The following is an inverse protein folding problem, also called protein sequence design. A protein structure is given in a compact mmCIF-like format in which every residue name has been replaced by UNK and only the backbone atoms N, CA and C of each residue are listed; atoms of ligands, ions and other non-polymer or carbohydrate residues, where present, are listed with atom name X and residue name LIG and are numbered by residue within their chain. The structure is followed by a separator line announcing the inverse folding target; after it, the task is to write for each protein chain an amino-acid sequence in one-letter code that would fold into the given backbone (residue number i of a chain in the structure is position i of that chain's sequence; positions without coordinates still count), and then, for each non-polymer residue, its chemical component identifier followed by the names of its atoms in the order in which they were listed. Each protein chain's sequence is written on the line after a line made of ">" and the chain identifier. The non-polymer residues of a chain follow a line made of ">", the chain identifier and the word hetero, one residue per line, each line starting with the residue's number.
data_IF_153850143865
#
_entry.id   IF_153850143865
#
_cell.length_a   1.000
_cell.length_b   1.000
_cell.length_c   1.000
_cell.angle_alpha   90.00
_cell.angle_beta   90.00
_cell.angle_gamma   90.00
#
_symmetry.space_group_name_H-M   'P 1'
#
loop_
_entity.id
_entity.type
_entity.pdbx_description
1 polymer ?
#
# COMPACT_ATOMS: atom_id res chain seq x y z
N UNK A 1 27.77 10.64 10.14
CA UNK A 1 26.71 10.56 10.24
C UNK A 1 26.38 9.27 10.20
N UNK A 2 25.16 8.41 10.92
CA UNK A 2 24.27 8.08 11.18
C UNK A 2 23.55 7.42 9.36
N UNK A 3 23.26 6.27 9.02
CA UNK A 3 22.85 5.72 8.03
C UNK A 3 21.25 5.35 8.36
N UNK A 4 20.42 5.33 7.26
CA UNK A 4 19.90 4.73 7.19
C UNK A 4 18.98 3.66 6.19
N UNK A 5 19.11 2.43 6.84
CA UNK A 5 19.02 1.71 5.61
C UNK A 5 17.43 0.96 5.36
N UNK A 6 17.02 1.07 4.35
CA UNK A 6 15.83 0.67 3.92
C UNK A 6 16.06 -0.48 2.62
N UNK A 7 15.17 -1.40 3.81
CA UNK A 7 15.04 -2.77 2.87
C UNK A 7 13.36 -3.48 2.70
N UNK A 8 13.40 -3.50 1.12
CA UNK A 8 11.72 -3.81 0.84
C UNK A 8 11.81 -5.72 0.56
N UNK A 9 11.16 -5.99 0.70
CA UNK A 9 10.50 -7.32 1.20
C UNK A 9 10.36 -7.25 0.17
N UNK A 10 10.44 -7.76 -0.98
CA UNK A 10 10.01 -7.71 -2.66
C UNK A 10 9.21 -9.09 -3.06
N UNK A 11 7.89 -8.83 -3.55
CA UNK A 11 7.13 -9.96 -3.72
C UNK A 11 6.46 -10.03 -5.08
N UNK A 12 7.53 -8.97 -6.22
CA UNK A 12 6.68 -8.97 -7.73
C UNK A 12 5.87 -10.12 -7.96
N UNK A 13 4.61 -10.13 -8.41
CA UNK A 13 3.81 -10.98 -9.09
C UNK A 13 4.37 -10.97 -10.04
N UNK A 14 5.64 -11.18 -11.06
CA UNK A 14 6.01 -12.05 -12.52
C UNK A 14 6.50 -13.02 -12.02
N UNK A 15 6.02 -14.45 -12.28
CA UNK A 15 6.52 -15.58 -12.87
C UNK A 15 7.65 -16.14 -11.62
N UNK A 16 7.79 -15.78 -10.88
CA UNK A 16 8.85 -16.12 -9.71
C UNK A 16 8.52 -15.95 -8.14
N UNK A 17 7.20 -16.45 -8.04
CA UNK A 17 6.59 -16.24 -6.50
C UNK A 17 6.41 -17.79 -6.92
N UNK A 18 6.61 -19.01 -6.14
CA UNK A 18 6.49 -20.04 -6.17
C UNK A 18 4.94 -20.05 -5.83
N UNK A 19 4.01 -20.78 -6.78
CA UNK A 19 2.50 -20.84 -6.41
C UNK A 19 2.53 -21.48 -4.87
N UNK A 20 3.02 -22.18 -4.50
CA UNK A 20 3.45 -22.68 -2.84
C UNK A 20 3.49 -21.49 -2.21
N UNK A 21 4.18 -20.22 -2.39
CA UNK A 21 3.94 -19.23 -1.38
C UNK A 21 2.77 -18.66 -1.58
N UNK A 22 2.38 -18.15 -2.68
CA UNK A 22 1.04 -17.69 -2.71
C UNK A 22 -0.37 -18.11 -2.50
N UNK A 23 -0.55 -19.71 -2.54
CA UNK A 23 -1.38 -20.47 -1.66
C UNK A 23 -0.75 -21.01 -0.42
N UNK A 24 0.22 -20.55 0.48
CA UNK A 24 0.26 -21.11 1.79
C UNK A 24 -0.77 -20.04 2.37
N UNK A 25 -1.00 -20.79 3.26
CA UNK A 25 -1.51 -20.19 4.50
C UNK A 25 -1.29 -19.01 5.48
N UNK A 26 -1.96 -18.07 5.86
CA UNK A 26 -0.98 -16.44 6.47
C UNK A 26 -0.14 -16.67 7.35
N UNK A 27 -0.62 -18.15 8.41
CA UNK A 27 0.95 -18.86 9.50
C UNK A 27 1.95 -18.83 8.82
N UNK A 28 2.17 -19.44 7.66
CA UNK A 28 3.37 -20.22 6.81
C UNK A 28 3.62 -18.74 6.42
N UNK A 29 3.22 -17.80 6.00
CA UNK A 29 3.93 -17.00 5.07
C UNK A 29 4.52 -15.75 6.15
N UNK A 30 3.92 -15.58 7.59
CA UNK A 30 4.46 -14.85 8.36
C UNK A 30 5.72 -15.79 9.16
N UNK A 31 5.69 -17.04 9.07
CA UNK A 31 6.84 -17.88 9.70
C UNK A 31 7.56 -17.35 8.68
N UNK A 32 7.77 -17.84 7.54
CA UNK A 32 8.79 -17.16 6.31
C UNK A 32 9.08 -15.97 6.43
N UNK A 33 8.20 -15.00 6.18
CA UNK A 33 8.36 -13.49 7.05
C UNK A 33 9.32 -13.52 8.25
N UNK A 34 9.03 -14.02 9.16
CA UNK A 34 10.07 -14.18 10.11
C UNK A 34 11.20 -14.60 10.15
N UNK A 35 11.39 -15.86 9.00
CA UNK A 35 12.55 -16.19 8.48
C UNK A 35 13.66 -15.29 8.06
N UNK A 36 12.82 -14.36 7.15
CA UNK A 36 13.18 -13.56 6.06
C UNK A 36 14.00 -12.36 6.76
N UNK A 37 13.03 -11.80 7.58
CA UNK A 37 13.64 -10.71 8.64
C UNK A 37 14.98 -11.34 9.22
N UNK A 38 15.03 -12.58 9.93
CA UNK A 38 16.14 -12.82 10.37
C UNK A 38 17.22 -12.92 9.90
N UNK A 39 17.25 -13.34 8.31
CA UNK A 39 18.46 -13.67 7.80
C UNK A 39 19.10 -12.08 6.95
N UNK A 40 18.07 -11.20 6.82
CA UNK A 40 18.30 -9.85 6.22
C UNK A 40 18.84 -9.04 7.58
N UNK A 41 18.44 -9.29 8.60
CA UNK A 41 19.38 -8.86 9.92
C UNK A 41 20.66 -9.58 10.05
N UNK A 42 20.75 -11.01 9.42
CA UNK A 42 22.20 -11.31 9.95
C UNK A 42 23.29 -11.03 8.36
N UNK A 43 22.50 -10.61 7.28
CA UNK A 43 23.20 -10.07 6.47
C UNK A 43 23.45 -8.52 6.49
N UNK A 44 22.59 -7.64 7.50
CA UNK A 44 22.92 -6.35 7.49
C UNK A 44 24.18 -6.13 8.60
N UNK A 45 24.23 -7.63 9.34
CA UNK A 45 25.23 -7.54 10.46
C UNK A 45 26.69 -7.54 10.20
N UNK A 46 26.68 -8.40 8.70
CA UNK A 46 28.07 -8.18 8.03
C UNK A 46 28.98 -7.41 7.31
N UNK A 47 28.03 -6.26 7.43
CA UNK A 47 28.59 -4.78 7.01
C UNK A 47 29.40 -4.68 7.60
N UNK A 48 30.37 -4.63 6.72
CA UNK A 48 31.97 -4.20 7.23
C UNK A 48 31.95 -2.92 7.69
N UNK A 49 30.77 -1.42 7.33
CA UNK A 49 30.97 -0.25 7.46
C UNK A 49 29.81 0.15 8.51
N UNK A 50 29.12 -1.12 9.16
CA UNK A 50 27.95 -0.78 9.66
C UNK A 50 28.91 -0.09 10.90
N UNK A 51 27.83 1.13 11.68
CA UNK A 51 27.89 1.99 12.52
C UNK A 51 26.24 1.48 13.81
N UNK A 52 27.15 1.59 14.77
CA UNK A 52 26.06 1.11 15.92
C UNK A 52 24.81 1.87 15.83
N UNK A 53 24.67 3.36 15.47
CA UNK A 53 23.57 3.80 15.49
C UNK A 53 22.62 3.93 14.03
N UNK A 54 23.33 2.66 13.14
CA UNK A 54 22.98 2.86 11.61
C UNK A 54 20.98 1.86 11.93
N UNK A 55 19.93 2.91 11.41
CA UNK A 55 18.66 2.58 11.81
C UNK A 55 18.40 1.47 10.72
N UNK A 56 17.59 0.89 10.87
CA UNK A 56 16.98 -0.50 9.54
C UNK A 56 15.36 0.09 9.73
N UNK A 57 14.97 0.04 8.72
CA UNK A 57 13.62 -0.04 8.00
C UNK A 57 13.55 -1.10 7.23
N UNK A 58 12.20 -2.07 7.64
CA UNK A 58 11.60 -3.23 6.87
C UNK A 58 10.71 -3.02 6.50
N UNK A 59 9.87 -2.93 4.91
CA UNK A 59 8.76 -2.83 4.39
C UNK A 59 8.19 -3.70 3.61
N UNK A 60 7.05 -3.71 3.41
CA UNK A 60 6.52 -4.45 2.21
C UNK A 60 5.09 -4.15 1.59
N UNK A 61 5.25 -4.41 0.42
CA UNK A 61 3.90 -3.69 0.26
C UNK A 61 2.60 -4.19 0.59
N UNK A 62 1.35 -3.93 0.05
CA UNK A 62 0.26 -3.99 0.80
C UNK A 62 0.07 -5.41 0.39
N UNK A 63 -1.07 -6.21 1.03
CA UNK A 63 -1.47 -7.80 0.87
C UNK A 63 -0.38 -9.00 1.12
N UNK A 64 1.15 -8.42 1.23
CA UNK A 64 2.16 -9.32 1.64
C UNK A 64 2.12 -10.33 2.06
N UNK A 65 1.61 -10.68 3.35
CA UNK A 65 1.47 -11.84 4.16
C UNK A 65 -0.28 -12.47 4.03
N UNK A 66 -1.08 -12.34 3.26
CA UNK A 66 -2.11 -11.98 3.21
C UNK A 66 -2.71 -13.54 2.16
N UNK A 67 -3.26 -14.60 1.99
CA UNK A 67 -3.96 -15.08 0.72
C UNK A 67 -4.12 -14.53 -0.23
N UNK A 68 -3.65 -15.54 -1.70
CA UNK A 68 -4.37 -14.86 -2.60
C UNK A 68 -6.08 -14.75 -2.99
N UNK A 69 -6.36 -16.03 -2.50
CA UNK A 69 -8.19 -16.16 -2.09
C UNK A 69 -8.99 -15.61 -0.97
N UNK A 70 -8.19 -14.97 0.15
CA UNK A 70 -8.54 -14.36 1.18
C UNK A 70 -7.72 -13.48 1.61
N UNK A 71 -8.13 -12.08 0.92
CA UNK A 71 -6.64 -11.21 1.63
C UNK A 71 -7.05 -10.77 3.30
N UNK A 72 -8.04 -11.28 4.01
CA UNK A 72 -8.57 -10.57 5.10
C UNK A 72 -7.95 -11.58 5.88
N UNK A 73 -7.41 -11.03 7.40
CA UNK A 73 -7.49 -11.76 8.73
C UNK A 73 -8.12 -11.73 9.82
N UNK A 74 -8.04 -12.89 9.74
CA UNK A 74 -8.87 -13.46 11.68
C UNK A 74 -7.86 -12.72 12.63
N UNK A 75 -9.00 -12.28 13.57
CA UNK A 75 -8.73 -11.36 15.10
C UNK A 75 -7.45 -12.01 15.66
N UNK A 76 -7.61 -13.49 15.54
CA UNK A 76 -6.59 -14.55 16.57
C UNK A 76 -5.33 -14.21 15.48
N UNK A 77 -5.24 -14.46 13.94
CA UNK A 77 -4.11 -14.22 13.17
C UNK A 77 -3.48 -12.36 13.45
N UNK A 78 -4.51 -11.77 13.57
CA UNK A 78 -3.74 -10.26 13.74
C UNK A 78 -3.02 -10.37 15.21
N UNK A 79 -3.51 -11.20 15.88
CA UNK A 79 -2.87 -11.13 17.38
C UNK A 79 -1.60 -12.07 17.15
N UNK A 80 -1.73 -12.94 16.57
CA UNK A 80 -0.29 -13.27 16.10
C UNK A 80 0.52 -12.62 15.53
N UNK A 81 0.21 -12.10 14.61
CA UNK A 81 0.82 -11.19 13.43
C UNK A 81 1.46 -10.27 14.39
N UNK A 82 0.69 -9.43 15.21
CA UNK A 82 1.24 -8.35 16.37
C UNK A 82 2.51 -8.95 17.13
N UNK A 83 1.97 -9.95 17.79
CA UNK A 83 3.16 -10.61 18.55
C UNK A 83 4.33 -10.94 17.94
N UNK A 84 4.51 -11.47 17.10
CA UNK A 84 5.52 -11.89 16.08
C UNK A 84 6.70 -10.92 15.74
N UNK A 85 5.60 -9.91 15.52
CA UNK A 85 6.67 -8.77 14.87
C UNK A 85 6.97 -7.85 15.82
N UNK A 86 6.55 -7.76 16.96
CA UNK A 86 6.84 -6.99 18.62
C UNK A 86 8.42 -8.28 19.06
N UNK A 87 8.10 -9.55 19.06
CA UNK A 87 9.33 -10.40 19.58
C UNK A 87 10.44 -10.26 18.41
N UNK A 88 10.09 -10.06 17.55
CA UNK A 88 11.34 -9.75 16.32
C UNK A 88 12.18 -8.87 16.64
N UNK A 89 11.11 -7.20 16.78
CA UNK A 89 11.74 -6.17 16.93
C UNK A 89 12.47 -5.72 18.16
N UNK A 90 11.76 -6.64 19.07
CA UNK A 90 12.74 -6.65 20.51
C UNK A 90 14.16 -6.90 20.60
N UNK A 91 14.25 -8.39 19.86
CA UNK A 91 15.45 -8.58 19.26
C UNK A 91 16.95 -8.32 18.71
N UNK A 92 16.25 -7.04 17.66
CA UNK A 92 16.81 -6.50 16.84
C UNK A 92 16.40 -4.77 17.36
N UNK A 93 17.20 -4.14 18.06
CA UNK A 93 16.40 -2.99 18.63
C UNK A 93 16.62 -1.37 17.85
N UNK A 94 17.73 -1.77 16.77
CA UNK A 94 17.89 -0.74 15.88
C UNK A 94 16.64 -0.59 14.30
N UNK A 95 15.80 -2.07 14.35
CA UNK A 95 14.68 -2.46 13.42
C UNK A 95 13.86 -1.58 13.95
N UNK A 96 12.91 -0.74 12.63
CA UNK A 96 11.33 -0.94 12.59
C UNK A 96 11.42 -1.13 11.26
N UNK A 97 10.18 -1.71 11.83
CA UNK A 97 9.03 -2.38 10.61
C UNK A 97 7.70 -1.89 10.15
N UNK A 98 7.67 -1.17 8.85
CA UNK A 98 7.10 -0.70 8.44
C UNK A 98 5.76 -1.68 7.46
N UNK A 99 5.11 -2.70 8.21
CA UNK A 99 4.45 -3.55 7.82
C UNK A 99 3.55 -2.94 6.43
N UNK A 100 3.71 -3.73 5.58
CA UNK A 100 2.72 -3.53 5.04
C UNK A 100 0.95 -3.69 4.99
N UNK A 101 0.29 -3.42 4.36
CA UNK A 101 -0.96 -3.78 4.71
C UNK A 101 -1.77 -4.79 4.97
N UNK A 102 -2.57 -4.83 6.08
CA UNK A 102 -3.55 -5.81 6.32
C UNK A 102 -4.82 -5.67 6.27
N UNK A 103 -5.54 -6.26 5.74
CA UNK A 103 -7.52 -5.91 5.55
C UNK A 103 -7.60 -6.90 6.61
N UNK A 104 -8.33 -6.31 7.71
CA UNK A 104 -9.19 -7.23 8.67
C UNK A 104 -10.72 -6.85 8.33
N UNK A 105 -11.48 -8.27 8.36
CA UNK A 105 -12.69 -8.33 8.33
C UNK A 105 -13.78 -8.25 9.83
N UNK A 106 -14.18 -7.45 9.89
CA UNK A 106 -15.72 -7.42 11.24
C UNK A 106 -16.79 -8.15 10.65
N UNK A 107 -17.28 -9.03 11.03
CA UNK A 107 -18.82 -9.24 10.46
C UNK A 107 -19.42 -8.32 11.30
N UNK A 108 -20.99 -7.51 11.08
CA UNK A 108 -21.54 -6.99 11.53
C UNK A 108 -23.24 -7.65 11.41
N UNK A 109 -23.91 -8.53 12.14
CA UNK A 109 -25.28 -8.54 12.33
C UNK A 109 -25.71 -7.40 12.32
N UNK A 110 -27.36 -7.57 11.51
CA UNK A 110 -28.55 -6.56 11.41
C UNK A 110 -28.66 -5.56 12.23
N UNK A 111 -28.58 -6.31 13.67
CA UNK A 111 -29.50 -5.28 14.69
C UNK A 111 -28.29 -4.52 14.83
N UNK A 112 -26.71 -4.45 14.73
CA UNK A 112 -25.98 -3.16 14.51
C UNK A 112 -25.59 -2.58 13.43
N UNK A 113 -26.44 -2.81 12.55
CA UNK A 113 -26.10 -1.99 11.33
C UNK A 113 -26.08 -0.44 11.26
N UNK A 114 -27.37 0.16 12.14
CA UNK A 114 -27.83 1.71 12.14
C UNK A 114 -26.48 2.33 12.98
N UNK A 115 -26.13 1.37 13.87
CA UNK A 115 -24.56 1.73 14.62
C UNK A 115 -23.85 2.30 13.82
N UNK A 116 -23.25 0.68 12.98
CA UNK A 116 -22.39 0.84 12.08
C UNK A 116 -22.20 1.63 11.10
N UNK A 117 -23.64 2.00 10.24
CA UNK A 117 -23.90 3.00 8.88
C UNK A 117 -23.48 4.38 9.34
N UNK A 118 -23.77 4.61 10.78
CA UNK A 118 -23.98 6.28 11.38
C UNK A 118 -22.27 6.21 11.58
N UNK A 119 -21.36 5.54 12.10
CA UNK A 119 -19.72 5.84 12.26
C UNK A 119 -19.15 5.50 10.64
N UNK A 120 -19.54 4.99 9.85
CA UNK A 120 -18.88 4.88 8.55
C UNK A 120 -19.37 5.99 8.00
N UNK A 121 -20.70 6.55 7.70
CA UNK A 121 -21.20 7.86 7.47
C UNK A 121 -20.09 8.94 8.01
N UNK A 122 -20.23 9.30 9.26
CA UNK A 122 -19.41 10.30 10.28
C UNK A 122 -17.43 10.21 9.23
N UNK A 123 -17.24 8.87 9.38
CA UNK A 123 -15.80 8.55 8.96
C UNK A 123 -15.56 9.46 7.17
N UNK A 124 -16.57 9.17 6.90
CA UNK A 124 -16.57 9.83 5.62
C UNK A 124 -16.87 11.45 5.52
N UNK A 125 -17.74 11.81 6.32
CA UNK A 125 -17.97 13.44 6.49
C UNK A 125 -16.64 13.88 7.19
N UNK A 126 -16.23 13.49 8.29
CA UNK A 126 -14.43 14.19 8.60
C UNK A 126 -13.53 14.03 7.44
N UNK A 127 -13.59 13.50 6.08
CA UNK A 127 -12.61 12.95 5.30
C UNK A 127 -13.24 14.16 4.14
N UNK A 128 -14.48 14.47 4.21
CA UNK A 128 -15.07 15.48 3.38
C UNK A 128 -13.97 16.36 2.18
N UNK A 129 -12.94 17.11 2.45
CA UNK A 129 -12.07 17.45 1.80
C UNK A 129 -11.18 16.40 0.34
N UNK A 130 -11.17 15.12 0.87
CA UNK A 130 -11.17 14.44 -0.04
C UNK A 130 -12.06 13.93 -1.04
N UNK A 131 -13.28 14.30 -0.79
CA UNK A 131 -14.36 14.32 -1.83
C UNK A 131 -14.26 15.61 -2.64
N UNK A 132 -13.64 16.49 -2.56
CA UNK A 132 -13.57 17.59 -3.09
C UNK A 132 -12.16 18.01 -3.70
N UNK A 133 -11.26 16.39 -3.65
CA UNK A 133 -9.71 16.82 -4.46
C UNK A 133 -10.55 15.30 -5.51
N UNK A 134 -11.07 14.36 -5.12
CA UNK A 134 -11.17 13.59 -6.33
C UNK A 134 -12.55 14.31 -7.24
N UNK A 135 -13.15 14.95 -6.95
CA UNK A 135 -14.10 15.59 -8.11
C UNK A 135 -13.31 16.34 -8.78
N UNK A 136 -12.23 17.02 -8.34
CA UNK A 136 -11.61 17.59 -9.37
C UNK A 136 -10.62 17.06 -10.09
N UNK A 137 -10.01 15.36 -9.88
CA UNK A 137 -8.95 14.65 -10.16
C UNK A 137 -9.81 14.01 -11.35
N UNK A 138 -11.04 13.74 -11.19
CA UNK A 138 -11.64 12.92 -12.24
C UNK A 138 -12.13 13.34 -13.37
N UNK A 139 -11.27 12.47 -14.28
CA UNK A 139 -11.52 12.45 -15.68
C UNK A 139 -11.99 11.03 -16.19
N UNK A 140 -12.64 10.12 -15.56
CA UNK A 140 -12.88 9.10 -15.51
C UNK A 140 -14.32 8.36 -15.79
N UNK A 141 -15.31 8.48 -16.39
CA UNK A 141 -16.47 8.60 -16.79
C UNK A 141 -17.08 7.09 -15.32
N UNK A 142 -16.10 6.08 -15.19
CA UNK A 142 -16.79 5.00 -14.05
C UNK A 142 -16.20 5.26 -12.63
N UNK A 143 -15.73 6.73 -12.33
CA UNK A 143 -15.37 7.15 -11.27
C UNK A 143 -16.62 7.54 -10.45
N UNK A 144 -17.01 6.50 -9.74
CA UNK A 144 -18.13 6.46 -8.08
C UNK A 144 -17.23 7.21 -6.89
N UNK A 145 -17.05 8.07 -6.36
CA UNK A 145 -16.98 8.47 -4.74
C UNK A 145 -17.02 7.58 -4.32
N UNK A 146 -15.79 7.38 -3.13
CA UNK A 146 -15.91 6.20 -2.45
C UNK A 146 -17.15 6.61 -1.37
N UNK A 147 -17.37 7.28 -0.92
CA UNK A 147 -18.42 7.83 -0.21
C UNK A 147 -20.05 7.17 -1.00
N UNK A 148 -20.03 7.19 -2.37
CA UNK A 148 -21.28 6.83 -3.24
C UNK A 148 -20.73 5.17 -2.85
N UNK A 149 -20.27 4.93 -3.10
CA UNK A 149 -19.78 3.23 -2.90
C UNK A 149 -20.63 2.78 -1.07
N UNK A 150 -20.14 3.37 -0.39
CA UNK A 150 -20.49 3.24 1.14
C UNK A 150 -21.71 3.10 1.21
N UNK A 151 -22.46 4.11 0.56
CA UNK A 151 -23.94 4.64 0.43
C UNK A 151 -24.72 3.06 0.14
N UNK A 152 -24.35 3.01 -1.48
CA UNK A 152 -25.27 2.46 -2.42
C UNK A 152 -25.07 0.84 -0.98
N UNK A 153 -23.91 0.37 -0.79
CA UNK A 153 -24.34 -0.79 0.34
C UNK A 153 -24.90 -0.43 1.54
N UNK A 154 -24.98 0.33 1.88
CA UNK A 154 -25.41 0.82 3.01
C UNK A 154 -27.31 0.99 2.54
N UNK A 155 -27.89 1.89 1.27
CA UNK A 155 -28.76 1.55 1.00
C UNK A 155 -29.70 0.54 0.70
N UNK A 156 -28.69 -0.81 0.14
CA UNK A 156 -29.17 -2.14 0.31
C UNK A 156 -29.09 -3.24 1.02
N UNK A 157 -28.53 -2.81 2.57
CA UNK A 157 -28.92 -3.33 3.02
C UNK A 157 -30.14 -3.30 4.14
N UNK A 158 -30.93 -2.51 3.77
CA UNK A 158 -32.09 -2.05 3.51
C UNK A 158 -33.29 -2.48 3.44
N UNK A 159 -32.70 -3.73 2.53
CA UNK A 159 -34.23 -4.40 1.26
C UNK A 159 -34.28 -5.73 1.80
N UNK A 160 -33.99 -6.15 2.76
CA UNK A 160 -34.44 -7.53 3.12
C UNK A 160 -33.13 -8.64 2.51
N UNK A 161 -31.89 -8.73 2.07
CA UNK A 161 -31.68 -9.44 0.84
C UNK A 161 -30.16 -10.28 2.01
N UNK A 162 -29.47 -9.39 3.14
CA UNK A 162 -28.26 -9.21 3.50
C UNK A 162 -28.62 -9.77 5.27
N UNK A 163 -28.10 -10.94 5.67
CA UNK A 163 -28.37 -11.32 6.93
C UNK A 163 -27.09 -10.98 7.85
N UNK A 164 -25.94 -10.35 7.32
CA UNK A 164 -24.36 -9.78 7.72
C UNK A 164 -23.77 -8.72 6.89
N UNK A 165 -23.03 -8.19 7.48
CA UNK A 165 -22.23 -6.61 6.32
C UNK A 165 -20.95 -7.08 7.11
N UNK A 166 -20.25 -6.72 5.98
CA UNK A 166 -18.63 -7.55 6.30
C UNK A 166 -17.97 -6.35 6.40
N UNK A 167 -17.46 -5.56 7.14
CA UNK A 167 -16.62 -4.37 7.45
C UNK A 167 -15.00 -4.11 7.20
N UNK A 168 -14.27 -4.01 6.05
CA UNK A 168 -13.17 -4.30 6.37
C UNK A 168 -12.62 -3.31 6.53
N UNK A 169 -11.39 -3.18 7.47
CA UNK A 169 -10.53 -2.44 7.53
C UNK A 169 -8.59 -2.31 6.87
N UNK A 170 -7.90 -1.34 6.30
CA UNK A 170 -6.59 -1.55 5.53
C UNK A 170 -6.10 -0.76 6.64
N UNK A 171 -4.80 -1.77 7.84
CA UNK A 171 -3.92 -0.92 8.52
C UNK A 171 -2.71 -1.20 7.85
N UNK A 172 -1.81 -0.43 7.90
CA UNK A 172 -0.62 -0.82 8.13
C UNK A 172 -0.03 -0.22 9.98
N UNK A 173 0.75 -1.57 10.37
CA UNK A 173 1.49 -1.34 11.17
C UNK A 173 3.02 -1.56 11.53
N UNK A 174 3.60 -0.40 12.69
CA UNK A 174 5.09 0.00 12.60
C UNK A 174 5.37 -0.35 13.65
N UNK A 175 6.53 -1.13 13.93
CA UNK A 175 6.89 -1.97 15.28
C UNK A 175 8.05 -1.61 15.28
N UNK A 176 8.71 -1.22 16.52
CA UNK A 176 10.07 -0.62 16.75
C UNK A 176 9.92 -1.32 18.10
N UNK A 177 11.41 -1.49 18.47
CA UNK A 177 12.17 -1.70 20.13
C UNK A 177 10.44 -2.72 20.95
N UNK A 178 10.28 -4.03 20.37
CA UNK A 178 9.29 -4.85 20.84
C UNK A 178 8.15 -4.28 20.51
N UNK A 179 7.76 -3.27 20.29
CA UNK A 179 6.26 -2.52 20.25
C UNK A 179 5.75 -2.22 19.33
N UNK A 180 4.52 -2.32 19.61
CA UNK A 180 3.73 -1.67 17.55
C UNK A 180 3.53 0.01 18.04
N UNK A 181 4.35 0.89 17.85
CA UNK A 181 4.64 1.77 18.24
C UNK A 181 3.62 2.75 17.33
N UNK A 182 3.30 2.73 15.88
CA UNK A 182 2.31 3.61 15.37
C UNK A 182 1.30 2.33 14.60
N UNK A 183 0.35 3.13 14.64
CA UNK A 183 -0.99 2.35 13.26
C UNK A 183 -1.49 3.31 12.07
N UNK A 184 -1.18 3.11 10.98
CA UNK A 184 -2.13 3.76 9.93
C UNK A 184 -2.96 3.14 9.39
N UNK A 185 -4.61 3.56 9.73
CA UNK A 185 -5.55 3.31 8.98
C UNK A 185 -5.84 3.72 7.78
N UNK A 186 -6.12 3.15 6.74
CA UNK A 186 -6.31 3.72 5.13
C UNK A 186 -7.52 4.75 5.31
N UNK A 187 -6.97 6.30 5.00
CA UNK A 187 -8.03 7.25 5.38
C UNK A 187 -9.38 7.40 3.49
N UNK A 188 -8.20 6.88 2.67
CA UNK A 188 -9.14 6.47 1.41
C UNK A 188 -9.17 5.02 0.47
N UNK A 189 -9.92 4.42 1.21
CA UNK A 189 -10.58 3.34 0.38
C UNK A 189 -10.88 3.08 -1.14
N UNK A 190 -10.54 2.09 -1.68
CA UNK A 190 -10.48 2.57 -3.27
C UNK A 190 -11.20 1.77 -4.36
N UNK A 191 -12.14 1.07 -5.00
CA UNK A 191 -12.35 0.11 -5.57
C UNK A 191 -12.19 -1.44 -5.48
N UNK A 192 -11.89 -1.24 -3.89
CA UNK A 192 -11.81 -2.83 -2.97
C UNK A 192 -13.15 -3.64 -3.07
N UNK A 193 -14.48 -2.86 -3.34
CA UNK A 193 -15.67 -3.71 -3.79
C UNK A 193 -16.18 -3.93 -4.99
N UNK A 194 -15.00 -4.30 -5.71
CA UNK A 194 -15.68 -4.80 -7.09
C UNK A 194 -16.22 -6.22 -6.96
N UNK A 195 -17.54 -7.04 -6.78
CA UNK A 195 -18.09 -8.18 -6.82
C UNK A 195 -18.20 -8.51 -5.39
N UNK A 196 -18.77 -7.95 -4.37
CA UNK A 196 -18.86 -8.00 -3.24
C UNK A 196 -19.94 -7.08 -2.76
N UNK A 197 -21.34 -7.75 -2.39
CA UNK A 197 -22.76 -6.71 -2.02
C UNK A 197 -22.93 -6.45 -0.66
N UNK A 198 -22.25 -6.98 0.13
CA UNK A 198 -22.49 -7.28 1.97
C UNK A 198 -21.25 -6.91 2.38
N UNK A 199 -20.20 -6.09 1.62
CA UNK A 199 -18.82 -5.56 2.14
C UNK A 199 -18.77 -3.94 2.00
N UNK A 200 -18.29 -3.31 2.86
CA UNK A 200 -18.23 -2.13 3.28
C UNK A 200 -16.44 -1.83 3.59
N UNK A 201 -15.68 -1.12 3.06
CA UNK A 201 -14.33 -0.25 3.37
C UNK A 201 -14.70 0.86 4.40
N UNK A 202 -14.40 0.88 5.93
CA UNK A 202 -14.39 1.62 6.38
C UNK A 202 -13.09 2.62 6.58
N UNK A 203 -12.99 4.00 6.31
CA UNK A 203 -12.00 4.96 6.44
C UNK A 203 -12.07 5.47 7.75
N UNK A 204 -10.82 5.50 7.92
CA UNK A 204 -10.57 5.84 9.25
C UNK A 204 -10.80 7.54 10.08
N UNK A 205 -11.57 7.39 11.29
CA UNK A 205 -12.23 8.34 11.75
C UNK A 205 -11.78 9.20 13.15
N UNK A 206 -10.38 8.69 13.42
CA UNK A 206 -9.54 9.29 14.67
C UNK A 206 -8.71 10.70 14.06
N UNK A 207 -8.92 11.80 14.77
CA UNK A 207 -7.63 12.65 15.46
C UNK A 207 -6.60 11.75 15.64
N UNK A 208 -5.56 11.74 14.72
CA UNK A 208 -4.36 11.21 15.60
C UNK A 208 -3.59 9.92 14.88
N UNK A 209 -4.57 9.40 14.16
CA UNK A 209 -3.85 8.73 13.04
C UNK A 209 -3.03 8.88 11.98
N UNK A 210 -2.11 9.64 12.04
CA UNK A 210 -1.45 10.48 11.13
C UNK A 210 -0.59 9.52 10.33
N UNK A 211 -0.60 10.23 9.05
CA UNK A 211 0.55 9.34 7.80
C UNK A 211 2.26 9.43 8.11
N UNK A 212 2.11 10.67 9.67
CA UNK A 212 3.47 11.20 10.13
C UNK A 212 3.82 10.34 11.20
N UNK A 213 5.31 9.64 11.09
CA UNK A 213 5.38 8.95 12.04
C UNK A 213 7.10 8.85 12.47
N UNK A 214 7.52 9.76 13.83
CA UNK A 214 8.72 10.09 14.78
C UNK A 214 9.44 8.62 15.58
N UNK A 215 10.60 7.87 14.64
CA UNK A 215 11.20 6.98 15.34
C UNK A 215 12.74 6.98 15.55
N UNK A 216 13.23 7.63 16.77
CA UNK A 216 14.42 8.04 17.25
C UNK A 216 15.05 9.29 16.33
N UNK A 217 14.47 10.13 16.33
CA UNK A 217 14.93 11.12 15.17
C UNK A 217 14.55 11.47 14.03
N UNK A 218 13.92 9.78 13.47
CA UNK A 218 13.67 9.71 12.28
C UNK A 218 12.05 10.27 11.44
N UNK A 219 11.72 11.48 11.03
CA UNK A 219 10.73 11.68 10.50
C UNK A 219 10.28 11.23 9.48
N UNK A 220 9.16 10.16 9.44
CA UNK A 220 8.94 9.33 7.88
C UNK A 220 7.01 9.50 7.49
N UNK A 221 6.88 9.55 6.58
CA UNK A 221 5.64 9.46 5.78
C UNK A 221 4.96 8.09 5.66
N UNK A 222 4.04 7.62 5.67
CA UNK A 222 3.62 6.55 4.96
C UNK A 222 1.81 6.93 4.33
N UNK A 223 1.96 6.39 2.80
CA UNK A 223 0.40 6.36 2.56
C UNK A 223 0.61 5.09 1.75
N UNK A 224 -0.85 4.29 2.04
CA UNK A 224 -1.37 3.55 1.17
C UNK A 224 -2.19 3.61 0.08
N UNK A 225 -1.56 3.12 -1.14
CA UNK A 225 -2.29 2.50 -2.41
C UNK A 225 -2.68 4.57 -2.87
N UNK A 226 -3.74 4.44 -2.78
CA UNK A 226 -4.74 5.88 -3.60
C UNK A 226 -4.14 6.94 -2.41
N UNK A 227 -4.12 6.95 -1.34
CA UNK A 227 -3.61 8.16 -0.65
C UNK A 227 -2.86 8.84 -0.99
N UNK A 228 -1.60 8.83 -1.97
CA UNK A 228 -0.78 9.60 -2.92
C UNK A 228 -1.29 10.07 -3.80
N UNK A 229 -2.76 9.22 -4.50
CA UNK A 229 -2.92 10.19 -5.74
C UNK A 229 -3.38 11.50 -4.99
N UNK A 230 -4.71 11.25 -3.82
CA UNK A 230 -4.99 12.04 -3.73
C UNK A 230 -4.08 13.15 -2.80
N UNK A 231 -2.86 12.55 -2.17
CA UNK A 231 -2.11 13.87 -1.93
C UNK A 231 -1.97 13.83 -0.31
N UNK A 232 -2.54 12.65 0.70
CA UNK A 232 -2.78 12.61 2.49
C UNK A 232 -1.74 13.24 3.13
N UNK A 233 -0.59 12.91 2.85
CA UNK A 233 0.31 13.00 3.55
C UNK A 233 0.58 14.59 3.75
N UNK A 234 0.88 14.85 2.06
CA UNK A 234 0.80 15.94 1.59
C UNK A 234 -0.14 17.18 2.34
N UNK A 235 -1.15 16.79 2.37
CA UNK A 235 -2.39 17.46 2.41
C UNK A 235 -1.99 17.45 4.51
N UNK A 236 -1.77 16.40 5.11
CA UNK A 236 -1.58 16.38 6.91
C UNK A 236 -0.41 17.40 7.00
N UNK A 237 0.87 17.16 6.82
CA UNK A 237 1.76 17.75 6.77
C UNK A 237 1.56 19.55 6.61
N UNK A 238 0.41 20.36 5.53
CA UNK A 238 1.05 21.10 5.26
C UNK A 238 -0.67 22.03 5.89
N UNK A 239 -1.55 20.95 6.76
CA UNK A 239 -2.70 21.80 6.89
C UNK A 239 -2.32 22.35 8.45
N UNK A 240 -3.24 22.84 8.74
CA UNK A 240 -2.98 23.53 9.90
C UNK A 240 -3.59 22.98 11.61
N UNK A 241 -2.53 21.51 12.05
CA UNK A 241 -2.13 21.01 13.08
C UNK A 241 -1.14 20.66 13.20
N UNK A 242 -0.35 19.80 12.52
CA UNK A 242 0.86 19.68 13.01
C UNK A 242 2.17 20.44 12.44
N UNK A 243 3.02 21.12 13.28
CA UNK A 243 3.67 21.72 13.12
C UNK A 243 3.99 21.35 11.58
N UNK A 244 4.91 22.05 10.60
CA UNK A 244 4.78 21.78 9.38
C UNK A 244 6.03 20.94 8.67
N UNK A 245 5.99 19.96 9.25
CA UNK A 245 7.26 18.81 9.40
C UNK A 245 7.49 17.66 7.88
N UNK A 246 8.20 18.36 7.09
CA UNK A 246 8.14 17.54 5.99
C UNK A 246 9.25 16.46 6.51
N UNK A 247 8.50 14.70 6.07
CA UNK A 247 9.13 13.62 6.43
C UNK A 247 10.46 13.44 5.89
N UNK A 248 11.55 13.43 6.53
CA UNK A 248 13.05 12.34 5.67
C UNK A 248 12.30 11.41 4.53
N UNK A 249 11.49 10.61 5.07
CA UNK A 249 11.33 9.82 3.66
C UNK A 249 9.79 9.51 4.16
N UNK A 250 9.62 9.46 2.47
CA UNK A 250 7.83 9.15 2.38
C UNK A 250 7.52 7.76 1.63
N UNK A 251 6.72 6.66 2.67
CA UNK A 251 7.05 5.72 2.24
C UNK A 251 5.36 5.62 1.48
N UNK A 252 5.44 5.13 0.22
CA UNK A 252 4.23 4.61 -0.55
C UNK A 252 4.03 3.38 -0.53
N UNK A 253 3.19 2.64 -0.25
CA UNK A 253 2.83 0.80 0.34
C UNK A 253 1.50 0.50 -0.70
N UNK A 254 1.86 -0.04 -1.65
CA UNK A 254 0.24 0.48 -2.91
C UNK A 254 0.15 -1.09 -3.38
N UNK A 255 -0.53 -1.26 -3.84
CA UNK A 255 -1.07 -2.66 -5.00
C UNK A 255 -1.81 -2.13 -5.97
N UNK A 256 -0.93 -2.03 -7.43
CA UNK A 256 -0.81 -1.64 -8.53
C UNK A 256 -1.35 -0.38 -8.80
N UNK A 257 -0.56 0.64 -8.20
CA UNK A 257 -0.58 2.34 -7.77
C UNK A 257 -0.08 3.15 -8.76
N UNK A 258 0.16 3.58 -9.69
CA UNK A 258 1.17 4.86 -10.04
C UNK A 258 1.33 5.71 -8.76
N UNK A 259 2.48 6.39 -8.75
CA UNK A 259 3.32 7.35 -7.92
C UNK A 259 2.53 8.58 -8.97
N UNK A 260 1.72 9.82 -7.87
CA UNK A 260 1.48 10.85 -8.45
C UNK A 260 2.29 12.12 -7.83
N UNK A 261 3.10 12.38 -9.11
CA UNK A 261 4.22 13.28 -8.94
C UNK A 261 4.40 14.85 -8.15
N UNK A 262 3.61 15.10 -8.23
CA UNK A 262 2.60 16.22 -7.62
C UNK A 262 2.37 16.54 -5.65
N UNK A 263 2.48 15.16 -5.43
CA UNK A 263 2.17 14.74 -4.54
C UNK A 263 3.14 14.03 -3.73
N UNK A 264 4.08 13.66 -4.10
CA UNK A 264 5.32 13.42 -4.04
C UNK A 264 5.93 14.18 -2.25
N UNK A 265 5.85 13.89 -1.11
CA UNK A 265 5.95 14.65 0.15
C UNK A 265 6.99 14.19 1.20
N UNK A 266 8.34 14.29 0.72
CA UNK A 266 9.81 13.42 1.68
C UNK A 266 10.49 14.50 1.12
N UNK A 267 12.21 13.99 1.66
CA UNK A 267 13.55 14.28 0.95
C UNK A 267 13.34 13.22 0.01
N UNK A 268 13.56 12.07 0.73
CA UNK A 268 13.55 10.29 -0.16
C UNK A 268 12.07 9.58 -0.06
N UNK A 269 11.61 9.40 -1.35
CA UNK A 269 10.46 8.72 -1.80
C UNK A 269 11.08 6.90 -2.08
N UNK A 270 9.62 6.41 -1.30
CA UNK A 270 10.19 5.11 -1.36
C UNK A 270 8.84 3.98 -1.41
N UNK A 271 8.76 3.68 -2.57
CA UNK A 271 7.31 2.97 -3.51
C UNK A 271 7.36 1.37 -3.52
N UNK A 272 7.11 0.73 -2.56
CA UNK A 272 6.66 -0.23 -2.65
C UNK A 272 4.97 -0.94 -2.96
N UNK A 273 5.30 -1.22 -4.63
CA UNK A 273 4.24 -1.99 -5.51
C UNK A 273 4.05 -3.20 -5.81
N UNK A 274 2.90 -3.81 -5.72
CA UNK A 274 2.75 -5.03 -5.90
C UNK A 274 3.16 -6.05 -7.75
N UNK A 275 3.13 -4.77 -8.40
CA UNK A 275 3.21 -4.84 -10.12
C UNK A 275 4.22 -4.24 -10.96
N UNK A 276 4.36 -3.26 -9.86
CA UNK A 276 5.19 -1.94 -10.38
C UNK A 276 6.75 -2.39 -9.55
N UNK A 277 7.87 -2.25 -10.12
CA UNK A 277 9.32 -2.34 -9.82
C UNK A 277 9.27 -1.44 -8.16
N UNK A 278 10.02 -1.76 -7.60
CA UNK A 278 10.63 -1.01 -5.86
C UNK A 278 10.87 0.73 -6.77
N UNK A 279 10.83 1.35 -6.57
CA UNK A 279 11.06 2.74 -6.73
C UNK A 279 11.54 3.52 -5.28
N UNK A 280 12.89 3.80 -5.61
CA UNK A 280 13.81 5.11 -4.38
C UNK A 280 13.68 6.31 -5.20
N UNK A 281 13.35 7.24 -4.56
CA UNK A 281 13.86 8.81 -5.65
C UNK A 281 14.54 9.21 -3.97
N UNK A 282 15.26 10.29 -4.64
CA UNK A 282 15.71 11.54 -3.97
C UNK A 282 15.33 12.45 -4.51
N UNK A 283 14.72 13.53 -3.96
CA UNK A 283 14.08 14.69 -4.01
C UNK A 283 14.81 15.87 -3.80
N UNK A 284 16.33 15.67 -2.98
CA UNK A 284 16.74 16.41 -2.72
C UNK A 284 18.00 17.08 -3.48
N UNK A 285 18.30 18.25 -3.31
CA UNK A 285 19.33 19.25 -4.00
C UNK A 285 20.51 18.86 -2.64
N UNK A 286 21.78 17.84 -3.70
CA UNK A 286 22.45 17.43 -2.69
C UNK A 286 23.92 18.70 -2.33
N UNK A 287 23.54 19.57 -2.80
CA UNK A 287 23.76 20.67 -2.25
C UNK A 287 23.71 21.03 -1.07
N UNK A 288 22.39 20.86 -0.41
CA UNK A 288 22.31 21.32 1.10
C UNK A 288 22.79 20.14 1.84
N UNK A 289 23.05 20.19 3.01
CA UNK A 289 23.81 19.79 4.27
C UNK A 289 22.86 18.33 4.61
N UNK A 290 23.66 17.36 4.08
CA UNK A 290 22.97 15.76 4.63
C UNK A 290 22.95 15.70 5.95
N UNK A 291 21.93 15.69 6.47
CA UNK A 291 21.40 14.61 8.21
C UNK A 291 21.33 13.14 8.31
N UNK A 292 20.78 13.00 6.88
CA UNK A 292 21.18 11.13 7.15
C UNK A 292 21.67 10.96 5.75
N UNK A 293 22.30 9.62 5.90
CA UNK A 293 22.38 8.61 4.80
C UNK A 293 21.67 7.93 4.57
N UNK A 294 20.38 7.81 3.22
CA UNK A 294 19.50 7.10 3.12
C UNK A 294 19.76 5.96 2.07
N UNK A 295 20.03 4.27 2.30
CA UNK A 295 20.85 3.48 1.34
C UNK A 295 19.17 2.70 1.87
N UNK A 296 19.13 2.15 0.25
CA UNK A 296 17.86 1.43 -0.12
C UNK A 296 18.50 0.12 -0.61
N UNK A 297 17.61 -1.00 0.13
CA UNK A 297 17.77 -2.38 -0.50
C UNK A 297 16.35 -3.09 -0.87
N UNK A 298 16.92 -4.04 -1.60
CA UNK A 298 15.32 -4.94 -2.01
C UNK A 298 15.98 -6.76 -1.71
N UNK A 299 14.85 -7.60 -1.34
CA UNK A 299 15.36 -8.76 -1.52
C UNK A 299 14.07 -9.45 -1.50
N UNK A 300 13.67 -10.26 -2.25
CA UNK A 300 12.80 -11.46 -2.44
C UNK A 300 12.83 -12.02 -1.43
N UNK A 301 11.01 -11.92 -0.66
CA UNK A 301 10.26 -12.54 0.68
C UNK A 301 10.07 -13.91 0.21
N UNK A 302 9.69 -14.47 -0.99
CA UNK A 302 9.54 -15.91 -0.97
C UNK A 302 10.69 -16.82 -1.30
N UNK A 303 11.95 -16.07 -1.46
CA UNK A 303 13.39 -16.76 -1.86
C UNK A 303 14.35 -16.22 -0.55
N UNK A 304 14.60 -17.64 0.27
CA UNK A 304 15.11 -17.41 1.48
C UNK A 304 16.66 -17.17 1.10
N UNK A 305 17.17 -17.67 0.00
CA UNK A 305 18.40 -18.01 -0.50
C UNK A 305 18.60 -16.49 -1.04
N UNK A 306 18.01 -16.06 -1.09
CA UNK A 306 18.24 -14.51 -2.33
C UNK A 306 18.61 -13.32 -1.00
N UNK A 307 19.76 -12.40 -1.52
CA UNK A 307 20.59 -11.85 -0.19
C UNK A 307 19.92 -10.47 -1.03
N UNK A 308 20.91 -9.53 -0.57
CA UNK A 308 20.36 -7.83 -0.68
C UNK A 308 20.96 -7.15 -1.52
N UNK A 309 20.45 -7.02 -2.52
CA UNK A 309 20.32 -6.50 -3.97
C UNK A 309 20.15 -4.34 -3.88
N UNK A 310 21.49 -4.13 -3.42
CA UNK A 310 21.11 -2.68 -3.63
C UNK A 310 20.26 -1.84 -4.57
N UNK A 311 19.09 -0.59 -4.12
CA UNK A 311 18.69 0.14 -5.28
C UNK A 311 19.18 1.10 -5.09
N UNK A 312 19.41 2.08 -6.72
CA UNK A 312 20.32 2.95 -7.02
C UNK A 312 19.22 4.29 -6.78
N UNK A 313 18.93 5.25 -5.87
CA UNK A 313 18.33 6.35 -6.06
C UNK A 313 18.27 7.19 -7.74
N UNK A 314 16.90 7.34 -7.80
CA UNK A 314 16.86 8.22 -8.97
C UNK A 314 16.73 9.72 -8.67
N UNK A 315 17.59 10.86 -8.95
CA UNK A 315 17.17 11.85 -8.71
C UNK A 315 16.11 13.19 -8.93
N UNK A 316 15.15 13.39 -9.05
CA UNK A 316 14.14 14.31 -9.17
C UNK A 316 14.90 15.84 -9.45
N UNK A 317 14.86 16.20 -9.88
CA UNK A 317 15.07 18.08 -10.26
C UNK A 317 14.09 18.97 -9.83
N UNK A 318 13.76 19.41 -8.58
CA UNK A 318 12.82 20.52 -8.26
C UNK A 318 12.05 21.46 -9.31
N UNK A 319 12.90 21.65 -10.31
CA UNK A 319 12.22 22.44 -11.25
C UNK A 319 10.89 21.91 -12.24
N UNK A 320 10.39 20.87 -12.13
CA UNK A 320 9.02 20.48 -12.50
C UNK A 320 8.00 20.94 -11.80
N UNK A 321 8.45 21.26 -10.26
CA UNK A 321 6.94 21.49 -9.32
C UNK A 321 6.84 22.95 -9.24
N UNK A 322 7.59 23.46 -9.80
CA UNK A 322 7.35 25.13 -10.11
C UNK A 322 5.94 25.67 -11.50
N UNK A 323 6.29 25.13 -12.26
CA UNK A 323 6.23 25.27 -13.88
C UNK A 323 4.68 24.61 -14.34
N UNK A 324 4.19 23.03 -13.35
CA UNK A 324 3.30 22.87 -13.75
C UNK A 324 1.79 23.06 -13.68
N UNK A 325 1.56 24.44 -14.65
CA UNK A 325 0.42 24.94 -15.06
C UNK A 325 -0.03 24.06 -16.52
N UNK A 326 1.08 23.62 -16.90
CA UNK A 326 1.19 23.14 -18.51
C UNK A 326 1.44 21.38 -18.47
N UNK A 327 -0.08 20.26 -18.48
CA UNK A 327 -0.13 19.09 -18.84
C UNK A 327 0.70 18.69 -20.07
N UNK A 328 2.01 18.11 -19.00
CA UNK A 328 2.88 17.54 -20.28
C UNK A 328 2.55 15.47 -19.62
N UNK A 329 1.88 14.89 -20.37
CA UNK A 329 2.13 13.42 -20.48
C UNK A 329 3.23 13.12 -20.66
N UNK A 330 4.12 12.37 -20.37
CA UNK A 330 5.53 12.02 -20.29
C UNK A 330 4.85 10.27 -20.32
N UNK A 331 4.56 9.66 -21.46
CA UNK A 331 3.94 8.01 -22.32
C UNK A 331 5.37 7.39 -22.10
N UNK A 332 5.67 6.66 -20.90
CA UNK A 332 6.44 5.17 -20.94
C UNK A 332 5.38 4.60 -22.01
N UNK A 333 6.19 4.57 -23.52
CA UNK A 333 6.12 4.07 -24.55
C UNK A 333 6.55 2.17 -23.68
N UNK A 334 5.53 1.68 -24.07
CA UNK A 334 5.73 0.02 -23.62
C UNK A 334 5.72 -1.04 -24.89
N UNK A 335 6.58 -0.76 -25.70
CA UNK A 335 6.52 -1.82 -26.97
C UNK A 335 7.68 -1.67 -27.42
N UNK A 336 8.71 -2.66 -27.24
CA UNK A 336 9.66 -2.82 -27.61
C UNK A 336 10.70 -4.04 -26.95
N UNK A 337 10.05 -5.06 -27.67
CA UNK A 337 10.76 -6.57 -28.14
C UNK A 337 9.97 -7.59 -27.89
N UNK A 338 9.10 -8.32 -28.66
CA UNK A 338 8.95 -9.57 -29.20
C UNK A 338 8.53 -9.71 -30.93
N UNK A 339 9.69 -10.64 -31.09
CA UNK A 339 9.97 -10.81 -32.51
C UNK A 339 8.33 -11.43 -33.21
N UNK A 340 7.84 -11.61 -34.42
CA UNK A 340 6.61 -11.87 -34.96
C UNK A 340 7.10 -13.25 -35.04
N UNK A 341 6.45 -14.24 -34.56
CA UNK A 341 5.49 -15.06 -35.14
C UNK A 341 4.19 -14.80 -35.60
N UNK A 342 4.48 -15.10 -36.96
CA UNK A 342 2.68 -15.45 -37.91
C UNK A 342 2.56 -16.83 -37.74
N UNK A 343 0.92 -16.26 -36.84
CA UNK A 343 0.06 -17.49 -36.76
C UNK A 343 -1.09 -17.68 -38.49
N UNK A 344 -0.75 -18.71 -39.01
CA UNK A 344 -1.62 -19.01 -40.28
C UNK A 344 -3.10 -18.94 -40.37
N UNK A 345 -3.56 -18.16 -41.07
CA UNK A 345 -5.21 -17.77 -41.02
C UNK A 345 -5.65 -19.17 -41.64
N UNK A 346 -7.06 -19.48 -41.14
CA UNK A 346 -7.55 -20.29 -41.67
C UNK A 346 -9.14 -19.53 -41.62
N UNK A 347 -9.81 -19.13 -43.29
CA UNK A 347 -11.31 -19.03 -43.77
C UNK A 347 -11.93 -20.37 -42.88
N UNK A 348 -13.14 -19.90 -42.78
CA UNK A 348 -14.23 -20.66 -43.75
C UNK A 348 -15.64 -19.65 -43.09
N UNK A 349 -16.22 -19.20 -44.17
CA UNK A 349 -17.61 -18.58 -44.54
C UNK A 349 -18.25 -19.67 -43.51
N UNK A 350 -19.49 -19.15 -42.82
CA UNK A 350 -20.82 -19.74 -42.96
C UNK A 350 -21.99 -18.96 -42.43
N UNK A 351 -23.30 -18.71 -43.56
CA UNK A 351 -24.10 -18.06 -43.19
C UNK A 351 -25.16 -18.44 -41.68
N UNK A 352 -26.17 -16.89 -41.16
CA UNK A 352 -26.84 -17.77 -40.61
C UNK A 352 -28.17 -18.04 -41.08
N UNK A 353 -28.86 -18.99 -40.02
CA UNK A 353 -30.02 -19.86 -40.28
C UNK A 353 -31.20 -19.45 -39.73
N UNK A 354 -31.66 -18.33 -39.60
CA UNK A 354 -33.16 -17.92 -38.52
C UNK A 354 -34.51 -18.89 -39.53
N UNK A 355 -34.74 -19.32 -38.29
CA UNK A 355 -35.69 -20.51 -37.86
C UNK A 355 -36.98 -20.03 -36.82
N UNK A 356 -38.20 -19.19 -37.19
CA UNK A 356 -39.49 -19.28 -36.09
C UNK A 356 -39.89 -20.02 -35.81
N UNK A 357 -40.22 -20.02 -34.70
CA UNK A 357 -41.26 -20.86 -34.09
C UNK A 357 -42.87 -20.22 -33.93
N UNK A 358 -43.81 -20.76 -34.63
CA UNK A 358 -44.92 -20.33 -34.87
C UNK A 358 -45.69 -20.92 -33.48
N UNK A 359 -46.53 -20.55 -32.48
CA UNK A 359 -47.08 -20.76 -31.60
C UNK A 359 -48.71 -21.25 -32.05
N UNK A 360 -49.24 -22.59 -31.70
CA UNK A 360 -50.11 -22.78 -31.67
C UNK A 360 -50.85 -23.64 -30.44
#
# INVERSE_FOLDING_TARGET
>A
MPRIKIIALDLLNDDLLSEDYLESLAESKLDHLIKKINQVMIEVAKDKNKKIDDKIFIVWREHGITNCTNRNLTIEFKKLFKKRLSDITSKYPNLAIIAGTIATVKNITLEKIPLISSLISCAYDTNQWISNVEVKDSLDEEYQPHQNQAENVIKNLGSDILDELNVIRNTCYIFYAGTCVHRHDKIAPFNEVRGFVDTVFQPTNQKGNSSVVNINDVTFGIEICRENGIGVLKYECTSQSYSSIKPLIHFVVSNTINLTEKNLFGEYIFHVDSKYQIDFFCMRDLRKSITHEVIAYKTNLSNLSDGLSKITPQFVSEKNNADENKTSHVSSNPNSVYGKTKLPKTKNDLEPNVKRRKLN
#
